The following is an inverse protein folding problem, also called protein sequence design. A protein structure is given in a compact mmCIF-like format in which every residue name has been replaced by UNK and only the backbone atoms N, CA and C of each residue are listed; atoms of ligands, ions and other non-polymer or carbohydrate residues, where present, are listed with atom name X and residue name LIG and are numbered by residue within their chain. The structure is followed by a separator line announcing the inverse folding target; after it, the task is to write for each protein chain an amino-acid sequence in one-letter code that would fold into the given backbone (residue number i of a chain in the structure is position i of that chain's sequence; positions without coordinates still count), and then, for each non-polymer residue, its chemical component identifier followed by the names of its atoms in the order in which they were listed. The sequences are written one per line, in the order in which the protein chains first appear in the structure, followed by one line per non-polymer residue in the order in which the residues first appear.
data_IF_279708122018
#
_entry.id   IF_279708122018
#
_cell.length_a   1.000
_cell.length_b   1.000
_cell.length_c   1.000
_cell.angle_alpha   90.00
_cell.angle_beta   90.00
_cell.angle_gamma   90.00
#
_symmetry.space_group_name_H-M   'P 1'
#
loop_
_entity.id
_entity.type
_entity.pdbx_description
1 polymer ?
#
# COMPACT_ATOMS: atom_id res chain seq x y z
N UNK A 1 -2.40 14.79 -38.62
CA UNK A 1 -2.08 14.63 -37.19
C UNK A 1 -2.52 13.29 -36.90
N UNK A 2 -1.59 12.29 -37.05
CA UNK A 2 -1.62 11.02 -36.52
C UNK A 2 -2.96 10.54 -35.57
N UNK A 3 -3.55 10.00 -36.04
CA UNK A 3 -4.62 9.44 -35.12
C UNK A 3 -4.64 8.79 -34.25
N UNK A 4 -3.30 7.99 -34.45
CA UNK A 4 -2.86 7.46 -33.62
C UNK A 4 -2.34 7.51 -31.87
N UNK A 5 -1.76 8.72 -32.49
CA UNK A 5 -1.22 9.54 -30.91
C UNK A 5 -2.56 9.84 -30.24
N UNK A 6 -3.55 10.69 -31.08
CA UNK A 6 -5.44 11.46 -30.17
C UNK A 6 -5.47 9.60 -29.21
N UNK A 7 -5.76 8.92 -29.82
CA UNK A 7 -5.89 7.72 -29.43
C UNK A 7 -5.41 6.85 -28.20
N UNK A 8 -3.52 7.00 -28.45
CA UNK A 8 -3.02 7.09 -27.85
C UNK A 8 -3.25 7.75 -26.18
N UNK A 9 -3.25 8.93 -26.10
CA UNK A 9 -3.59 10.22 -25.56
C UNK A 9 -4.88 9.78 -24.49
N UNK A 10 -5.50 9.48 -25.87
CA UNK A 10 -7.25 8.76 -25.03
C UNK A 10 -7.44 7.57 -23.97
N UNK A 11 -6.61 6.81 -24.80
CA UNK A 11 -6.35 5.62 -23.69
C UNK A 11 -5.51 5.99 -22.79
N UNK A 12 -4.51 6.64 -22.52
CA UNK A 12 -4.18 7.07 -21.38
C UNK A 12 -4.79 7.58 -20.03
N UNK A 13 -5.52 8.73 -21.01
CA UNK A 13 -6.36 9.80 -20.14
C UNK A 13 -7.37 8.64 -19.53
N UNK A 14 -7.84 7.92 -20.18
CA UNK A 14 -9.13 6.79 -19.57
C UNK A 14 -8.21 5.86 -18.57
N UNK A 15 -7.30 5.28 -18.92
CA UNK A 15 -6.30 4.08 -18.20
C UNK A 15 -6.04 4.22 -16.98
N UNK A 16 -5.43 6.13 -17.22
CA UNK A 16 -4.76 6.88 -16.05
C UNK A 16 -6.41 7.99 -15.36
N UNK A 17 -7.60 7.77 -15.81
CA UNK A 17 -8.67 9.30 -15.38
C UNK A 17 -8.57 8.84 -14.01
N UNK A 18 -8.55 8.56 -13.05
CA UNK A 18 -8.26 8.43 -11.89
C UNK A 18 -8.06 8.14 -11.01
N UNK A 19 -6.67 8.44 -10.64
CA UNK A 19 -6.57 7.86 -8.28
C UNK A 19 -7.63 8.43 -7.60
N UNK A 20 -9.00 8.20 -8.18
CA UNK A 20 -10.08 8.29 -7.08
C UNK A 20 -10.10 6.54 -6.72
N UNK A 21 -9.49 5.83 -6.59
CA UNK A 21 -8.89 4.40 -6.00
C UNK A 21 -9.24 4.51 -4.91
N UNK A 22 -10.32 4.30 -4.24
CA UNK A 22 -10.37 3.90 -2.63
C UNK A 22 -9.49 3.24 -2.29
N UNK A 23 -8.78 3.45 -0.96
CA UNK A 23 -7.48 2.21 -0.74
C UNK A 23 -8.06 1.13 -0.32
N UNK A 24 -7.75 0.21 -1.07
CA UNK A 24 -8.20 -2.00 -0.98
C UNK A 24 -8.19 -1.59 0.64
N UNK A 25 -9.46 -2.19 1.13
CA UNK A 25 -9.49 -2.64 3.07
C UNK A 25 -7.96 -4.20 2.66
N UNK A 26 -7.86 -4.35 2.46
CA UNK A 26 -6.68 -5.27 2.81
C UNK A 26 -5.09 -4.61 2.62
N UNK A 27 -5.15 -3.92 2.06
CA UNK A 27 -3.89 -3.27 2.01
C UNK A 27 -3.91 -2.11 3.30
N UNK A 28 -4.65 -1.21 3.11
CA UNK A 28 -4.57 -0.88 4.72
C UNK A 28 -4.99 -1.66 6.27
N UNK A 29 -5.66 -2.44 6.06
CA UNK A 29 -5.07 -3.61 7.00
C UNK A 29 -3.65 -4.27 7.16
N UNK A 30 -3.14 -4.48 5.82
CA UNK A 30 -1.99 -4.56 5.62
C UNK A 30 -0.49 -3.85 6.69
N UNK A 31 -0.84 -2.35 5.88
CA UNK A 31 0.05 -1.47 6.45
C UNK A 31 -0.54 -1.25 8.00
N UNK A 32 -1.75 -1.52 8.94
CA UNK A 32 -1.93 -1.40 9.80
C UNK A 32 -1.08 -2.41 10.52
N UNK A 33 -1.15 -3.52 10.30
CA UNK A 33 -0.48 -4.76 11.32
C UNK A 33 1.39 -4.50 10.61
N UNK A 34 1.66 -4.50 9.44
CA UNK A 34 2.62 -3.74 9.55
C UNK A 34 3.21 -3.00 10.57
N UNK A 35 2.66 -1.98 10.69
CA UNK A 35 3.48 -0.77 11.79
C UNK A 35 2.79 -1.10 13.22
N UNK A 36 2.01 -2.00 13.24
CA UNK A 36 1.45 -2.59 14.85
C UNK A 36 2.10 -3.92 15.35
N UNK A 37 1.56 -4.52 14.55
CA UNK A 37 1.22 -6.78 14.85
C UNK A 37 2.89 -6.86 14.91
N UNK A 38 2.91 -8.45 15.55
CA UNK A 38 4.07 -8.72 15.28
C UNK A 38 4.52 -9.76 14.42
N UNK A 39 5.54 -10.24 13.72
CA UNK A 39 5.70 -10.94 12.56
C UNK A 39 5.22 -11.61 12.34
N UNK A 40 4.72 -12.70 13.18
CA UNK A 40 3.78 -13.68 13.64
C UNK A 40 2.55 -13.35 12.81
N UNK A 41 1.55 -12.55 13.39
CA UNK A 41 0.86 -11.85 12.41
C UNK A 41 1.15 -11.55 11.64
N UNK A 42 1.81 -10.64 11.31
CA UNK A 42 1.92 -10.03 9.72
C UNK A 42 2.09 -11.26 8.60
N UNK A 43 2.55 -12.67 9.14
CA UNK A 43 3.43 -13.49 8.02
C UNK A 43 1.57 -13.96 7.86
N UNK A 44 0.98 -14.24 8.70
CA UNK A 44 -0.25 -15.51 8.75
C UNK A 44 -1.39 -14.39 7.80
N UNK A 45 -1.18 -13.19 7.93
CA UNK A 45 -2.04 -11.93 7.29
C UNK A 45 -1.70 -12.17 5.81
N UNK A 46 0.11 -12.25 5.41
CA UNK A 46 0.75 -11.62 3.90
C UNK A 46 0.19 -13.11 3.19
N UNK A 47 0.16 -14.54 4.11
CA UNK A 47 -0.31 -15.44 3.37
C UNK A 47 -1.40 -15.97 2.38
N UNK A 48 -2.50 -14.90 3.32
CA UNK A 48 -3.74 -14.61 2.10
C UNK A 48 -3.79 -14.62 1.23
N UNK A 49 -2.35 -13.61 0.58
CA UNK A 49 -2.60 -12.91 -0.80
C UNK A 49 -1.88 -14.04 -1.52
N UNK A 50 -1.25 -15.42 -1.22
CA UNK A 50 -0.54 -16.08 -1.89
C UNK A 50 0.59 -15.77 -2.35
N UNK A 51 1.74 -14.83 -1.80
CA UNK A 51 2.68 -14.22 -2.22
C UNK A 51 4.10 -15.60 -2.22
N UNK A 52 4.94 -14.98 -3.34
CA UNK A 52 6.29 -16.04 -3.42
C UNK A 52 6.91 -15.50 -2.06
N UNK A 53 7.68 -16.65 -1.88
CA UNK A 53 8.17 -16.66 -0.60
C UNK A 53 9.10 -15.45 -0.51
N UNK A 54 10.00 -15.26 -1.45
CA UNK A 54 10.63 -13.67 -1.68
C UNK A 54 10.06 -12.50 -1.50
N UNK A 55 8.69 -12.00 -1.68
CA UNK A 55 8.40 -11.12 -1.28
C UNK A 55 8.27 -10.85 0.10
N UNK A 56 7.86 -12.26 0.64
CA UNK A 56 7.28 -12.46 2.44
C UNK A 56 9.04 -11.94 3.22
N UNK A 57 10.07 -12.84 2.87
CA UNK A 57 10.89 -12.25 3.34
C UNK A 57 11.31 -11.22 3.06
N UNK A 58 11.38 -10.45 1.74
CA UNK A 58 11.75 -8.77 1.84
C UNK A 58 10.76 -8.19 2.92
N UNK A 59 9.22 -8.35 2.77
CA UNK A 59 8.57 -7.48 3.93
C UNK A 59 9.07 -7.60 4.97
N UNK A 60 9.27 -9.04 5.13
CA UNK A 60 9.52 -9.40 7.18
C UNK A 60 10.84 -8.88 7.60
N UNK A 61 11.78 -8.70 6.31
CA UNK A 61 13.50 -7.85 6.68
C UNK A 61 12.81 -6.20 6.69
N UNK A 62 11.74 -5.48 6.02
CA UNK A 62 11.83 -4.20 6.63
C UNK A 62 10.84 -4.13 7.32
N UNK A 63 9.79 -5.14 8.22
CA UNK A 63 9.05 -5.50 9.41
C UNK A 63 10.71 -5.03 10.56
N UNK A 64 11.45 -5.58 10.65
CA UNK A 64 12.35 -5.29 11.79
C UNK A 64 12.91 -4.05 11.72
N UNK A 65 13.04 -3.42 11.11
CA UNK A 65 13.66 -2.20 10.68
C UNK A 65 12.14 -0.57 11.44
N UNK A 66 11.08 -1.36 11.21
CA UNK A 66 9.66 -0.53 11.16
C UNK A 66 9.66 -1.00 12.73
N UNK A 67 10.43 -1.91 13.09
CA UNK A 67 10.26 -2.37 14.41
C UNK A 67 11.04 -1.94 15.51
N UNK A 68 12.26 -1.60 15.13
CA UNK A 68 12.85 -0.86 15.86
C UNK A 68 12.53 0.48 16.16
N UNK A 69 11.60 1.54 15.30
CA UNK A 69 11.05 2.75 15.72
C UNK A 69 10.28 2.40 16.47
N UNK A 70 10.44 3.55 17.64
CA UNK A 70 9.13 4.41 18.42
C UNK A 70 8.24 4.48 18.28
N UNK A 71 7.14 3.54 19.54
CA UNK A 71 5.55 3.45 19.09
C UNK A 71 5.15 5.02 18.40
N UNK A 72 5.68 6.06 19.03
CA UNK A 72 5.03 7.15 18.56
C UNK A 72 5.32 7.37 16.97
N UNK A 73 6.37 7.53 16.72
CA UNK A 73 6.91 7.62 15.43
C UNK A 73 6.67 6.70 14.24
N UNK A 74 5.93 5.19 14.68
CA UNK A 74 4.68 4.31 14.00
C UNK A 74 3.32 5.28 14.10
N UNK A 75 2.91 5.71 14.97
CA UNK A 75 1.19 6.40 15.06
C UNK A 75 1.79 7.06 14.41
N UNK A 76 2.88 8.26 14.21
CA UNK A 76 3.13 9.66 13.51
C UNK A 76 2.97 9.08 11.76
N UNK A 77 3.68 8.13 11.38
CA UNK A 77 3.35 7.38 9.69
C UNK A 77 1.82 6.91 10.10
N UNK A 78 1.00 6.08 10.78
CA UNK A 78 0.03 6.35 10.70
C UNK A 78 -0.67 7.13 10.26
N UNK A 79 -1.05 7.96 10.94
CA UNK A 79 -1.41 9.34 10.80
C UNK A 79 -1.39 10.23 9.60
N UNK A 80 -0.21 10.26 9.09
CA UNK A 80 0.66 10.46 7.54
C UNK A 80 -0.40 9.54 6.50
N UNK A 81 -0.43 8.31 6.65
CA UNK A 81 -0.74 7.77 5.98
C UNK A 81 -2.41 7.80 5.81
N UNK A 82 -3.18 7.83 7.26
CA UNK A 82 -4.65 7.76 6.97
C UNK A 82 -4.79 9.88 6.31
N UNK A 83 -4.12 10.86 6.43
CA UNK A 83 -4.28 11.99 5.92
C UNK A 83 -4.32 11.65 4.72
N UNK A 84 -3.47 10.55 3.72
CA UNK A 84 -3.49 10.18 2.49
C UNK A 84 -4.79 9.84 2.18
N UNK A 85 -5.05 8.94 2.84
CA UNK A 85 -6.41 7.66 2.37
C UNK A 85 -7.51 9.07 2.38
N UNK A 86 -7.69 10.19 3.07
CA UNK A 86 -8.53 11.13 3.05
C UNK A 86 -8.69 11.69 1.96
N UNK A 87 -7.57 12.23 1.29
CA UNK A 87 -7.39 12.70 0.05
C UNK A 87 -7.58 12.22 -1.39
N UNK A 88 -7.44 10.51 -0.73
CA UNK A 88 -7.68 10.02 -2.52
C UNK A 88 -9.43 9.38 -2.39
N UNK A 89 -9.83 9.41 -1.30
CA UNK A 89 -11.56 9.27 -0.98
C UNK A 89 -12.35 10.41 -1.33
N UNK A 90 -11.82 12.14 -2.04
CA UNK A 90 -12.58 12.74 -1.86
C UNK A 90 -12.33 13.32 -3.65
#
# INVERSE_FOLDING_TARGET
MRLSVCLLLVTLALCCYEANAKVCPALASEITSFLFAGEAILKLQLDEFDPPEEAVAAKLEVKKCTDQMSLRNRIEVEKILGRIVLKCDL
#
